data_IF_047000693530
#
_entry.id   IF_047000693530
#
_cell.length_a   1.000
_cell.length_b   1.000
_cell.length_c   1.000
_cell.angle_alpha   90.00
_cell.angle_beta   90.00
_cell.angle_gamma   90.00
#
_symmetry.space_group_name_H-M   'P 1'
#
loop_
_entity.id
_entity.type
_entity.pdbx_description
1 polymer ?
#
# COMPACT_ATOMS: atom_id res chain seq x y z
N UNK A 1 -23.37 20.30 40.70
CA UNK A 1 -24.12 20.23 39.33
C UNK A 1 -22.73 19.74 38.50
N UNK A 2 -23.45 18.54 38.16
CA UNK A 2 -22.70 17.15 37.37
C UNK A 2 -22.90 17.50 36.01
N UNK A 3 -22.02 18.39 35.19
CA UNK A 3 -22.48 17.93 33.38
C UNK A 3 -21.47 16.60 32.81
N UNK A 4 -22.07 15.64 32.77
CA UNK A 4 -22.00 14.75 31.88
C UNK A 4 -21.30 15.32 30.17
N UNK A 5 -20.19 14.76 29.93
CA UNK A 5 -19.89 14.67 28.59
C UNK A 5 -20.54 13.83 27.80
N UNK A 6 -20.96 14.23 26.31
CA UNK A 6 -21.49 13.12 25.29
C UNK A 6 -20.55 12.38 24.86
N UNK A 7 -20.97 10.86 24.49
CA UNK A 7 -20.39 9.99 24.06
C UNK A 7 -19.96 10.59 22.53
N UNK A 8 -18.98 10.37 22.45
CA UNK A 8 -18.27 10.45 20.66
C UNK A 8 -19.17 9.35 20.27
N UNK A 9 -19.59 9.84 19.34
CA UNK A 9 -20.33 8.97 17.84
C UNK A 9 -19.58 7.86 17.59
N UNK A 10 -19.44 6.55 17.65
CA UNK A 10 -18.25 5.21 17.40
C UNK A 10 -18.41 5.40 16.00
N UNK A 11 -17.69 5.70 15.02
CA UNK A 11 -17.41 4.93 13.54
C UNK A 11 -17.89 3.80 13.27
N UNK A 12 -19.08 3.53 12.60
CA UNK A 12 -19.26 2.44 12.42
C UNK A 12 -18.56 1.54 11.44
N UNK A 13 -17.70 0.68 11.89
CA UNK A 13 -16.74 -0.63 11.47
C UNK A 13 -17.23 -1.01 10.51
N UNK A 14 -17.17 -0.85 9.14
CA UNK A 14 -17.91 -1.13 7.95
C UNK A 14 -17.74 -2.52 7.88
N UNK A 15 -18.08 -3.12 7.36
CA UNK A 15 -18.21 -4.87 7.32
C UNK A 15 -17.47 -5.06 6.11
N UNK A 16 -16.02 -5.43 5.96
CA UNK A 16 -15.84 -5.97 4.71
C UNK A 16 -16.06 -6.48 3.70
N UNK A 17 -16.93 -5.93 2.66
CA UNK A 17 -17.56 -6.13 1.55
C UNK A 17 -16.74 -7.41 0.45
N UNK A 18 -17.37 -8.48 0.27
CA UNK A 18 -16.69 -9.33 -0.43
C UNK A 18 -16.70 -9.09 -1.51
N UNK A 19 -15.48 -8.24 -2.10
CA UNK A 19 -14.91 -7.47 -3.69
C UNK A 19 -14.73 -9.24 -4.32
N UNK A 20 -15.61 -9.86 -5.17
CA UNK A 20 -15.55 -11.22 -5.79
C UNK A 20 -14.28 -11.11 -7.05
N UNK A 21 -14.12 -9.44 -7.63
CA UNK A 21 -12.91 -9.58 -8.27
C UNK A 21 -11.70 -9.24 -8.09
N UNK A 22 -11.54 -8.32 -7.13
CA UNK A 22 -9.67 -8.42 -6.52
C UNK A 22 -9.05 -9.31 -5.97
N UNK A 23 -7.68 -8.85 -5.72
CA UNK A 23 -6.80 -9.83 -4.89
C UNK A 23 -7.48 -8.93 -3.44
N UNK A 24 -7.37 -10.13 -2.45
CA UNK A 24 -7.22 -10.00 -1.03
C UNK A 24 -7.04 -8.74 -0.27
N UNK A 25 -5.50 -8.30 -0.84
CA UNK A 25 -5.06 -7.17 -0.49
C UNK A 25 -5.46 -6.12 -0.75
N UNK A 26 -5.92 -5.89 -2.68
CA UNK A 26 -6.20 -4.57 -3.20
C UNK A 26 -7.63 -4.44 -2.73
N UNK A 27 -8.45 -5.31 -2.22
CA UNK A 27 -9.61 -4.82 -1.62
C UNK A 27 -9.29 -4.20 -0.52
N UNK A 28 -8.56 -5.00 0.49
CA UNK A 28 -8.04 -3.68 1.77
C UNK A 28 -8.03 -2.29 1.97
N UNK A 29 -7.09 -2.44 0.33
CA UNK A 29 -6.71 -0.96 -0.06
C UNK A 29 -7.99 -0.32 -0.46
N UNK A 30 -8.69 -0.56 -1.41
CA UNK A 30 -10.09 0.02 -1.67
C UNK A 30 -11.18 0.23 -0.76
N UNK A 31 -11.11 -0.26 0.85
CA UNK A 31 -12.17 -0.35 1.09
C UNK A 31 -11.26 1.24 2.62
N UNK A 32 -9.66 1.45 2.39
CA UNK A 32 -9.44 2.52 2.58
C UNK A 32 -9.59 4.14 2.03
N UNK A 33 -9.81 4.09 0.83
CA UNK A 33 -10.25 4.80 -0.19
C UNK A 33 -11.71 5.57 0.24
N UNK A 34 -11.65 6.81 0.55
CA UNK A 34 -13.05 7.39 0.29
C UNK A 34 -14.04 7.18 -1.34
N UNK A 35 -15.35 6.82 -1.47
CA UNK A 35 -15.84 6.81 -1.92
C UNK A 35 -15.71 8.43 -2.54
N UNK A 36 -15.73 8.90 -4.17
CA UNK A 36 -15.17 9.58 -4.61
C UNK A 36 -13.95 10.20 -5.26
N UNK A 37 -12.73 9.89 -4.08
CA UNK A 37 -11.35 10.34 -4.20
C UNK A 37 -11.27 10.30 -5.79
N UNK A 38 -9.77 11.10 -6.07
CA UNK A 38 -9.29 11.03 -7.02
C UNK A 38 -7.81 10.71 -6.79
N UNK A 39 -7.66 8.91 -7.37
CA UNK A 39 -6.64 8.40 -7.07
C UNK A 39 -5.51 7.92 -8.11
N UNK A 40 -4.03 8.08 -7.66
CA UNK A 40 -3.05 7.35 -8.33
C UNK A 40 -2.81 6.30 -7.85
N UNK A 41 -2.60 5.31 -8.46
CA UNK A 41 -1.92 3.82 -8.21
C UNK A 41 -0.84 3.96 -9.31
N UNK A 42 0.50 3.72 -8.20
CA UNK A 42 1.80 3.51 -8.96
C UNK A 42 1.95 1.96 -9.14
N UNK A 43 2.07 2.05 -10.21
CA UNK A 43 2.51 0.15 -10.75
C UNK A 43 1.15 -0.28 -10.23
N UNK A 44 0.45 0.06 -11.25
CA UNK A 44 -0.94 -0.94 -11.17
C UNK A 44 -1.56 -1.68 -12.22
N UNK A 45 -0.22 -2.43 -12.53
CA UNK A 45 -0.12 -3.48 -13.48
C UNK A 45 -1.47 -3.34 -14.63
N UNK A 46 -2.27 -4.61 -14.85
CA UNK A 46 -3.61 -4.16 -15.25
C UNK A 46 -4.75 -3.74 -14.71
N UNK A 47 -4.33 -2.77 -14.00
CA UNK A 47 -5.31 -1.30 -13.98
C UNK A 47 -6.31 -1.90 -12.97
N UNK A 48 -6.14 -3.14 -12.27
CA UNK A 48 -7.54 -4.11 -11.72
C UNK A 48 -8.22 -3.08 -10.28
N UNK A 49 -7.14 -2.92 -9.59
CA UNK A 49 -7.99 -1.26 -8.43
C UNK A 49 -8.19 -0.34 -9.07
N UNK A 50 -7.67 0.22 -9.81
CA UNK A 50 -8.27 1.87 -10.17
C UNK A 50 -9.71 1.02 -10.88
N UNK A 51 -9.95 0.68 -12.06
CA UNK A 51 -11.27 -0.35 -12.53
C UNK A 51 -12.25 -0.62 -11.26
N UNK A 52 -11.82 -1.22 -10.12
CA UNK A 52 -12.56 -1.67 -9.20
C UNK A 52 -13.37 -0.07 -8.51
N UNK A 53 -12.27 0.34 -8.35
CA UNK A 53 -12.64 1.92 -7.73
C UNK A 53 -13.78 2.89 -8.09
N UNK A 54 -13.52 3.14 -9.80
CA UNK A 54 -14.29 3.61 -10.58
C UNK A 54 -15.93 2.86 -10.55
N UNK A 55 -15.83 1.66 -10.88
CA UNK A 55 -17.16 1.23 -10.71
C UNK A 55 -18.00 0.76 -9.85
N UNK A 56 -17.02 0.95 -8.45
CA UNK A 56 -17.68 0.35 -7.22
C UNK A 56 -18.15 1.79 -6.30
N UNK A 57 -16.47 2.73 -6.33
CA UNK A 57 -16.80 3.68 -5.35
C UNK A 57 -17.07 5.12 -5.97
N UNK A 58 -16.70 5.25 -7.15
CA UNK A 58 -17.41 6.43 -7.92
C UNK A 58 -15.86 6.89 -8.03
N UNK A 59 -14.99 6.86 -7.81
CA UNK A 59 -13.99 7.14 -7.66
C UNK A 59 -12.90 7.95 -9.17
N UNK A 60 -12.18 8.70 -9.13
CA UNK A 60 -11.40 8.66 -10.93
C UNK A 60 -10.40 8.55 -10.65
N UNK A 61 -9.65 7.35 -10.93
CA UNK A 61 -8.31 6.89 -10.86
C UNK A 61 -7.56 7.03 -12.33
N UNK A 62 -6.31 7.49 -12.10
CA UNK A 62 -5.28 6.73 -13.05
C UNK A 62 -3.87 6.14 -12.53
N UNK A 63 -3.81 4.65 -13.23
CA UNK A 63 -2.39 3.84 -13.07
C UNK A 63 -1.58 4.47 -13.90
N UNK A 64 -0.54 4.08 -13.24
CA UNK A 64 0.93 3.99 -14.10
C UNK A 64 1.61 3.34 -13.83
N UNK A 65 2.32 2.92 -14.92
CA UNK A 65 2.98 1.60 -15.37
C UNK A 65 4.11 1.40 -16.16
N UNK A 66 5.18 0.82 -15.63
CA UNK A 66 6.34 0.60 -16.32
C UNK A 66 6.39 0.10 -17.54
N UNK A 67 6.03 -1.47 -17.24
CA UNK A 67 5.63 -2.47 -18.61
C UNK A 67 4.57 -1.79 -19.46
N UNK A 68 4.85 -1.66 -20.84
CA UNK A 68 4.19 -1.79 -22.16
C UNK A 68 3.37 -3.07 -21.99
N UNK A 69 3.22 -4.10 -21.67
CA UNK A 69 2.10 -5.31 -21.65
C UNK A 69 0.99 -5.02 -20.87
N UNK A 70 1.26 -4.56 -19.59
CA UNK A 70 0.64 -4.42 -18.44
C UNK A 70 -0.21 -2.91 -18.71
N UNK A 71 0.33 -2.31 -19.47
CA UNK A 71 -0.53 -0.79 -20.08
C UNK A 71 -1.46 -1.14 -20.94
N UNK A 72 -1.21 -2.13 -22.21
CA UNK A 72 -1.75 -2.58 -22.95
C UNK A 72 -3.33 -3.25 -22.30
N UNK A 73 -3.01 -3.89 -21.44
CA UNK A 73 -3.91 -4.93 -20.23
C UNK A 73 -4.80 -4.08 -19.67
N UNK A 74 -4.08 -2.96 -19.00
CA UNK A 74 -5.06 -2.31 -18.55
C UNK A 74 -5.77 -0.99 -19.51
N UNK A 75 -5.13 0.04 -20.54
CA UNK A 75 -5.62 0.58 -21.57
C UNK A 75 -7.01 -0.46 -21.86
N UNK A 76 -6.84 -2.05 -22.40
CA UNK A 76 -7.86 -2.94 -22.84
C UNK A 76 -9.65 -3.34 -21.81
N UNK A 77 -8.63 -3.11 -20.33
CA UNK A 77 -9.56 -3.22 -19.23
C UNK A 77 -10.60 -1.61 -18.98
N UNK A 78 -10.12 -0.73 -20.51
CA UNK A 78 -10.66 0.46 -19.75
C UNK A 78 -10.43 1.57 -18.88
N UNK A 79 -8.84 1.79 -18.06
CA UNK A 79 -8.67 2.30 -17.16
C UNK A 79 -7.26 3.51 -17.74
N UNK A 80 -7.90 4.48 -17.62
CA UNK A 80 -6.66 5.58 -17.92
C UNK A 80 -5.52 4.88 -17.18
N UNK A 81 -4.21 4.98 -18.13
CA UNK A 81 -3.15 4.50 -17.64
C UNK A 81 -1.91 5.21 -18.35
N UNK A 82 -1.10 5.68 -17.45
CA UNK A 82 0.25 6.34 -18.00
C UNK A 82 1.58 5.05 -17.79
N UNK A 83 2.00 5.30 -18.83
CA UNK A 83 3.88 4.40 -18.92
C UNK A 83 4.40 5.64 -18.75
N UNK A 84 5.18 5.17 -17.23
CA UNK A 84 5.75 6.06 -16.51
C UNK A 84 7.05 5.35 -15.68
N UNK A 85 8.08 6.03 -15.61
CA UNK A 85 9.16 5.21 -14.60
C UNK A 85 8.66 6.25 -13.26
N UNK A 86 7.83 5.61 -11.99
CA UNK A 86 8.07 6.18 -11.14
C UNK A 86 9.28 6.64 -10.47
N UNK A 87 10.35 6.11 -10.18
CA UNK A 87 11.83 6.27 -9.83
C UNK A 87 12.37 7.65 -10.43
N UNK A 88 11.85 8.04 -11.92
CA UNK A 88 12.00 9.42 -12.40
C UNK A 88 11.75 10.54 -12.86
N UNK A 89 10.17 9.78 -13.03
CA UNK A 89 9.02 10.76 -13.89
C UNK A 89 8.02 11.59 -12.58
N UNK A 90 7.94 11.17 -11.38
CA UNK A 90 6.79 11.11 -10.28
C UNK A 90 6.69 12.93 -10.35
N UNK A 91 7.92 13.64 -10.78
CA UNK A 91 7.54 15.02 -10.92
C UNK A 91 6.73 15.45 -12.08
N UNK A 92 6.64 15.14 -13.12
CA UNK A 92 5.32 15.32 -13.99
C UNK A 92 4.13 15.34 -13.10
N UNK A 93 3.65 15.16 -12.00
CA UNK A 93 2.42 15.00 -11.63
C UNK A 93 2.53 16.47 -10.76
N UNK A 94 1.41 17.15 -10.73
CA UNK A 94 1.11 18.77 -9.58
C UNK A 94 1.14 18.18 -8.21
N UNK A 95 1.03 19.14 -7.72
CA UNK A 95 0.84 19.24 -5.79
C UNK A 95 -0.62 19.06 -5.79
N UNK A 96 -0.71 18.06 -4.52
CA UNK A 96 -2.12 17.94 -3.92
C UNK A 96 -3.02 17.51 -5.59
N UNK A 97 -2.79 17.25 -6.62
CA UNK A 97 -3.56 16.86 -7.96
C UNK A 97 -4.78 15.61 -7.45
N UNK A 98 -4.27 14.45 -6.31
CA UNK A 98 -4.70 13.53 -6.56
C UNK A 98 -5.28 13.83 -4.78
N UNK A 99 -6.01 12.97 -4.04
CA UNK A 99 -6.64 13.16 -2.85
C UNK A 99 -5.70 11.33 -2.42
N UNK A 100 -5.33 10.62 -2.91
CA UNK A 100 -4.67 9.61 -2.48
C UNK A 100 -3.81 8.77 -3.43
N UNK A 101 -2.72 9.07 -3.37
CA UNK A 101 -1.65 7.95 -4.13
C UNK A 101 -1.39 6.56 -3.36
N UNK A 102 -1.63 5.16 -3.92
CA UNK A 102 -1.82 4.28 -4.25
C UNK A 102 -0.32 3.84 -4.28
N UNK A 103 0.82 2.67 -3.67
CA UNK A 103 1.92 2.27 -4.01
C UNK A 103 1.62 0.82 -3.68
N UNK A 104 0.96 -0.61 -4.16
CA UNK A 104 0.53 -1.63 -3.86
C UNK A 104 1.88 -2.77 -4.08
N UNK A 105 2.64 -2.89 -2.85
CA UNK A 105 3.94 -4.18 -3.32
C UNK A 105 4.73 -3.69 -4.04
N UNK A 106 5.12 -2.05 -4.62
CA UNK A 106 6.26 -1.61 -5.31
C UNK A 106 7.48 -0.88 -4.66
N UNK A 107 7.59 -0.79 -3.49
CA UNK A 107 8.40 0.23 -2.48
C UNK A 107 9.49 -0.26 -2.59
N UNK A 108 9.14 -1.79 -2.35
CA UNK A 108 10.84 -2.56 -2.37
C UNK A 108 11.22 -2.95 -3.59
N UNK A 109 10.28 -2.72 -4.84
CA UNK A 109 11.54 -2.86 -5.84
C UNK A 109 11.91 -1.22 -7.06
N UNK A 110 11.51 -0.12 -5.74
CA UNK A 110 11.97 1.19 -6.03
C UNK A 110 13.51 1.20 -6.43
N UNK A 111 14.33 2.12 -7.45
CA UNK A 111 15.54 2.46 -7.21
C UNK A 111 15.91 3.39 -5.82
N UNK A 112 14.60 4.21 -5.81
CA UNK A 112 14.85 5.47 -4.51
C UNK A 112 14.15 5.51 -3.74
N UNK A 113 13.73 5.06 -2.66
CA UNK A 113 12.17 4.70 -2.04
C UNK A 113 12.19 6.17 -1.48
N UNK A 114 13.03 6.79 -1.09
CA UNK A 114 12.88 8.02 -0.03
C UNK A 114 12.44 8.84 -1.37
N UNK A 115 12.95 8.87 -2.71
CA UNK A 115 12.89 9.91 -4.01
C UNK A 115 10.87 9.67 -3.99
N UNK A 116 10.55 8.83 -3.97
CA UNK A 116 9.07 8.39 -4.63
C UNK A 116 8.06 8.46 -3.38
N UNK A 117 8.43 8.20 -1.95
CA UNK A 117 7.85 8.81 -0.59
C UNK A 117 7.55 10.25 -0.95
N UNK A 118 8.62 10.57 -0.76
CA UNK A 118 8.36 12.49 -1.12
C UNK A 118 7.79 12.84 -2.12
N UNK A 119 7.68 12.45 -3.47
CA UNK A 119 7.08 12.68 -4.16
C UNK A 119 5.24 12.44 -4.28
N UNK A 120 5.10 11.16 -3.58
CA UNK A 120 3.99 10.28 -2.95
C UNK A 120 3.18 11.66 -2.06
N UNK A 121 4.22 12.12 -1.28
CA UNK A 121 3.76 13.01 -0.24
C UNK A 121 3.08 14.09 -0.53
N UNK A 122 3.43 15.17 -1.80
CA UNK A 122 3.70 15.99 -2.33
C UNK A 122 2.03 16.09 -3.58
N UNK A 123 2.18 15.19 -4.08
CA UNK A 123 1.24 14.51 -5.13
C UNK A 123 -0.19 13.96 -4.16
N UNK A 124 -0.27 13.87 -2.82
CA UNK A 124 -1.43 13.99 -2.56
C UNK A 124 -1.40 13.88 -0.53
N UNK A 125 -2.61 14.89 0.11
CA UNK A 125 -2.54 14.34 1.26
C UNK A 125 -2.26 13.07 1.72
N UNK A 126 -2.72 11.93 1.62
CA UNK A 126 -2.46 10.41 1.98
C UNK A 126 -2.41 9.96 1.20
N UNK A 127 -1.29 8.78 1.59
CA UNK A 127 -0.34 7.73 0.74
C UNK A 127 -1.01 6.03 1.59
N UNK A 128 -1.48 5.73 0.50
CA UNK A 128 -1.32 3.85 0.47
C UNK A 128 -0.19 3.16 0.46
N UNK A 129 0.81 2.46 0.94
CA UNK A 129 1.54 1.25 0.79
C UNK A 129 1.27 -0.23 1.25
N UNK A 130 1.18 -0.38 0.81
CA UNK A 130 1.84 -2.48 1.27
C UNK A 130 3.22 -2.79 0.58
N UNK A 131 3.60 -3.71 1.58
CA UNK A 131 4.68 -4.54 1.27
C UNK A 131 4.57 -5.64 2.29
N UNK A 132 5.52 -6.58 2.02
CA UNK A 132 5.85 -8.21 2.45
C UNK A 132 6.64 -7.70 3.24
N UNK A 133 6.78 -8.92 4.54
CA UNK A 133 7.52 -8.33 5.80
C UNK A 133 8.64 -9.37 5.46
N UNK A 134 9.79 -9.20 5.51
CA UNK A 134 10.83 -9.90 5.36
C UNK A 134 11.00 -10.81 6.83
N UNK A 135 10.91 -10.12 7.99
CA UNK A 135 10.61 -10.03 9.49
C UNK A 135 10.17 -11.73 9.90
N UNK A 136 9.04 -12.14 9.06
CA UNK A 136 8.20 -13.19 9.52
C UNK A 136 9.17 -14.39 9.84
N UNK A 137 8.14 -14.88 11.33
CA UNK A 137 9.31 -16.27 12.15
C UNK A 137 9.41 -17.16 11.15
N UNK A 138 8.80 -17.97 9.76
CA UNK A 138 9.36 -18.49 8.87
C UNK A 138 10.71 -18.37 8.23
N UNK A 139 10.22 -16.76 8.02
CA UNK A 139 12.39 -16.57 6.90
C UNK A 139 13.16 -16.36 7.77
N UNK A 140 12.85 -16.05 9.06
CA UNK A 140 14.32 -16.00 9.86
C UNK A 140 14.51 -17.48 9.90
N UNK A 141 14.05 -18.85 10.43
CA UNK A 141 13.88 -19.85 10.42
C UNK A 141 14.80 -20.25 9.44
N UNK A 142 14.42 -19.81 8.03
CA UNK A 142 14.54 -19.91 6.64
C UNK A 142 16.32 -19.48 6.63
N UNK A 143 16.67 -18.32 6.86
CA UNK A 143 17.87 -17.46 7.63
C UNK A 143 19.00 -18.32 8.21
N UNK A 144 18.30 -19.13 9.03
CA UNK A 144 18.74 -19.96 10.14
C UNK A 144 19.42 -21.23 9.46
N UNK A 145 18.86 -21.51 8.92
CA UNK A 145 18.78 -22.82 8.08
C UNK A 145 19.97 -22.61 6.89
N UNK A 146 20.67 -21.44 6.92
CA UNK A 146 21.46 -20.91 5.34
C UNK A 146 20.73 -20.77 3.65
N UNK A 147 19.34 -20.68 4.61
CA UNK A 147 18.84 -20.60 2.87
C UNK A 147 17.45 -19.13 3.04
N UNK A 148 17.52 -18.25 1.74
CA UNK A 148 17.17 -17.26 1.51
C UNK A 148 15.39 -17.75 1.55
N UNK A 149 14.80 -16.59 2.45
CA UNK A 149 13.33 -16.92 2.36
C UNK A 149 12.57 -16.71 1.12
N UNK A 150 11.27 -17.74 0.85
CA UNK A 150 10.44 -17.80 0.51
C UNK A 150 9.05 -17.82 1.24
N UNK A 151 8.37 -17.42 0.33
CA UNK A 151 6.46 -16.83 0.64
C UNK A 151 5.68 -17.08 -0.38
N UNK A 152 4.18 -17.02 -0.24
CA UNK A 152 3.23 -16.51 -0.73
C UNK A 152 3.33 -15.01 -1.38
N UNK A 153 4.33 -14.02 0.02
CA UNK A 153 3.99 -12.63 0.22
C UNK A 153 5.28 -12.28 -1.19
N UNK A 154 6.20 -13.49 -1.22
CA UNK A 154 7.78 -13.10 -1.48
C UNK A 154 7.90 -14.40 -2.71
N UNK A 155 7.51 -14.57 -3.64
CA UNK A 155 7.18 -15.60 -4.42
C UNK A 155 8.17 -16.56 -5.48
N UNK A 156 9.52 -15.05 -5.50
CA UNK A 156 10.59 -15.06 -6.32
C UNK A 156 11.47 -15.68 -5.64
N UNK A 157 12.34 -16.62 -6.64
CA UNK A 157 13.85 -17.09 -6.44
C UNK A 157 14.63 -16.25 -5.86
N UNK A 158 16.24 -16.06 -5.39
CA UNK A 158 16.83 -14.81 -4.74
C UNK A 158 17.41 -14.32 -6.32
N UNK A 159 17.43 -14.80 -7.41
CA UNK A 159 17.83 -14.60 -8.27
C UNK A 159 17.28 -14.12 -9.45
N UNK A 160 16.22 -14.30 -9.38
CA UNK A 160 15.03 -13.59 -10.20
C UNK A 160 13.93 -12.87 -9.82
N UNK A 161 14.27 -11.97 -8.72
CA UNK A 161 13.38 -11.16 -7.46
C UNK A 161 13.21 -9.54 -8.63
N UNK A 162 12.28 -9.56 -8.92
CA UNK A 162 12.28 -7.23 -9.07
C UNK A 162 12.28 -6.97 -7.80
N UNK A 163 12.30 -7.57 -6.43
CA UNK A 163 12.79 -7.04 -4.62
C UNK A 163 14.02 -6.26 -4.57
N UNK A 164 14.09 -5.42 -4.68
CA UNK A 164 15.97 -4.65 -4.71
C UNK A 164 15.96 -4.28 -3.13
N UNK A 165 15.14 -3.92 -2.53
CA UNK A 165 15.23 -3.81 -0.78
C UNK A 165 14.05 -5.18 -0.03
N UNK A 166 14.73 -5.69 0.92
CA UNK A 166 13.42 -6.38 2.09
C UNK A 166 13.74 -5.68 3.05
N UNK A 167 12.86 -5.06 3.86
CA UNK A 167 12.49 -4.70 5.12
C UNK A 167 11.92 -5.33 5.95
N UNK A 168 11.67 -5.37 7.35
CA UNK A 168 10.87 -5.57 8.46
C UNK A 168 9.38 -4.75 8.78
N UNK A 169 9.03 -4.89 9.15
CA UNK A 169 7.63 -4.00 9.42
C UNK A 169 8.48 -2.75 10.39
N UNK A 170 9.17 -3.25 10.99
CA UNK A 170 9.82 -2.08 12.38
C UNK A 170 10.67 -1.19 11.19
N UNK A 171 11.77 -2.08 10.50
CA UNK A 171 12.25 -1.05 9.57
C UNK A 171 11.89 0.33 8.66
N UNK A 172 10.67 -0.25 8.53
CA UNK A 172 9.20 0.27 7.41
C UNK A 172 9.12 1.38 8.11
N UNK A 173 8.68 1.06 9.30
CA UNK A 173 7.65 2.24 10.32
C UNK A 173 8.53 2.82 10.63
N UNK A 174 9.74 2.69 10.60
CA UNK A 174 10.94 3.89 11.18
C UNK A 174 11.44 4.83 9.89
N UNK A 175 11.79 4.02 8.86
CA UNK A 175 11.74 4.64 7.54
C UNK A 175 10.75 5.75 6.85
N UNK A 176 9.36 5.50 7.42
CA UNK A 176 8.69 6.19 6.87
C UNK A 176 7.98 7.24 7.70
N UNK A 177 8.17 7.33 9.13
CA UNK A 177 8.70 8.33 9.87
C UNK A 177 9.63 9.22 9.71
N UNK A 178 10.69 9.19 9.23
CA UNK A 178 11.95 9.81 8.87
C UNK A 178 11.75 10.48 7.68
N UNK A 179 10.90 9.70 6.95
CA UNK A 179 9.98 10.37 5.31
C UNK A 179 8.87 11.47 5.77
N UNK A 180 9.00 11.46 6.87
CA UNK A 180 7.92 12.86 7.53
C UNK A 180 6.04 12.36 7.45
N UNK A 181 6.17 10.89 7.37
CA UNK A 181 4.82 10.39 7.31
C UNK A 181 4.21 10.12 8.85
N UNK A 182 2.97 9.81 8.72
CA UNK A 182 2.48 9.74 10.25
C UNK A 182 1.35 8.36 9.62
N UNK A 183 1.23 7.09 10.60
CA UNK A 183 0.83 6.10 10.06
C UNK A 183 -0.50 6.19 10.56
N UNK A 184 -1.78 6.29 10.11
CA UNK A 184 -3.01 6.62 10.50
C UNK A 184 -3.36 5.10 10.91
N UNK A 185 -3.26 3.97 9.53
CA UNK A 185 -3.37 2.93 10.06
C UNK A 185 -2.78 1.86 9.11
N UNK A 186 -2.67 0.77 10.18
CA UNK A 186 -1.99 -0.28 9.70
C UNK A 186 -2.92 -1.74 9.55
N UNK A 187 -2.76 -2.50 8.54
CA UNK A 187 -3.60 -4.19 8.30
C UNK A 187 -2.66 -4.89 8.07
N UNK A 188 -2.26 -5.83 9.15
CA UNK A 188 -1.76 -6.99 9.00
C UNK A 188 -2.43 -8.10 8.06
N UNK A 189 -1.24 -9.00 7.50
CA UNK A 189 -1.80 -10.18 6.55
C UNK A 189 -1.14 -10.94 7.32
N UNK A 190 -1.88 -12.62 7.68
CA UNK A 190 -0.86 -13.51 8.10
C UNK A 190 0.01 -14.45 6.59
N UNK A 191 0.57 -15.21 7.00
CA UNK A 191 1.35 -16.32 5.80
C UNK A 191 0.85 -16.42 5.04
N UNK A 192 -0.49 -16.76 4.84
CA UNK A 192 -1.49 -17.10 4.38
C UNK A 192 -2.06 -15.84 3.31
N UNK A 193 -1.91 -14.75 3.44
CA UNK A 193 -2.00 -13.18 2.90
C UNK A 193 -3.59 -13.15 3.32
N UNK A 194 -4.14 -13.56 4.74
CA UNK A 194 -5.72 -13.22 5.18
C UNK A 194 -5.08 -12.33 6.27
N UNK A 195 -6.02 -10.96 6.18
CA UNK A 195 -6.33 -10.02 7.41
C UNK A 195 -6.10 -10.93 8.53
N UNK A 196 -5.15 -10.30 9.49
CA UNK A 196 -5.15 -10.69 11.01
C UNK A 196 -4.55 -9.67 11.74
N UNK A 197 -4.91 -10.34 13.41
CA UNK A 197 -3.97 -9.34 14.01
C UNK A 197 -3.91 -9.37 15.22
N UNK A 198 -2.43 -8.54 15.33
CA UNK A 198 -1.48 -9.33 16.93
C UNK A 198 -1.42 -8.01 17.56
N UNK A 199 -0.33 -8.69 18.48
CA UNK A 199 -0.30 -7.70 19.27
C UNK A 199 1.23 -7.08 18.79
N UNK A 200 1.31 -5.41 18.99
CA UNK A 200 2.22 -5.13 18.47
C UNK A 200 3.78 -5.74 18.69
N UNK A 201 4.49 -6.06 20.04
CA UNK A 201 5.46 -7.09 19.75
C UNK A 201 5.64 -8.13 18.99
N UNK A 202 4.34 -9.08 18.29
CA UNK A 202 4.38 -9.88 17.69
C UNK A 202 3.85 -9.34 15.98
N UNK A 203 3.05 -8.65 15.82
CA UNK A 203 3.18 -8.53 14.59
C UNK A 203 4.57 -8.44 13.25
N UNK A 204 5.95 -7.87 13.68
CA UNK A 204 6.47 -8.20 12.88
C UNK A 204 6.95 -9.71 13.04
N UNK A 205 7.12 -10.64 12.97
CA UNK A 205 7.24 -11.93 13.52
C UNK A 205 5.78 -12.57 12.83
N UNK A 206 4.95 -12.27 12.85
CA UNK A 206 3.68 -12.98 12.59
C UNK A 206 2.59 -12.46 11.36
N UNK A 207 3.21 -11.34 10.98
CA UNK A 207 2.73 -11.09 9.42
C UNK A 207 3.79 -11.22 8.40
N UNK A 208 3.10 -11.81 7.31
CA UNK A 208 3.63 -12.27 6.21
C UNK A 208 3.83 -10.59 5.74
N UNK A 209 3.00 -9.72 5.71
CA UNK A 209 2.70 -8.46 4.33
C UNK A 209 1.99 -7.20 6.02
N UNK A 210 2.07 -6.16 5.28
CA UNK A 210 0.77 -5.14 6.25
C UNK A 210 0.71 -3.93 4.66
N UNK A 211 -0.59 -3.78 4.69
CA UNK A 211 -0.73 -2.09 3.78
C UNK A 211 -0.99 -1.08 5.24
N UNK A 212 -0.65 -0.27 4.80
CA UNK A 212 -0.23 1.02 5.75
C UNK A 212 -0.92 2.19 4.78
N UNK A 213 -2.18 3.13 5.53
CA UNK A 213 -2.57 4.27 5.54
C UNK A 213 -1.59 5.05 6.14
N UNK A 214 -1.44 6.26 5.32
CA UNK A 214 -0.31 7.26 5.49
C UNK A 214 -0.98 8.84 5.50
N UNK A 215 -0.70 9.42 6.55
CA UNK A 215 -1.08 10.63 6.30
C UNK A 215 0.65 11.43 6.22
N UNK A 216 0.29 12.92 5.27
CA UNK A 216 1.70 13.59 5.21
C UNK A 216 1.56 14.14 6.57
N UNK A 217 2.97 14.44 6.95
CA UNK A 217 3.06 14.92 8.61
C UNK A 217 2.80 16.34 8.58
N UNK A 218 2.42 17.21 9.24
CA UNK A 218 2.13 18.36 9.02
C UNK A 218 0.58 18.49 9.06
N UNK A 219 -0.20 17.33 8.18
CA UNK A 219 -1.96 17.19 8.47
C UNK A 219 -2.65 16.39 9.51
N UNK A 220 -2.09 16.57 10.70
CA UNK A 220 -2.55 15.69 11.72
C UNK A 220 -3.46 16.85 12.50
N UNK A 221 -4.70 16.76 11.93
CA UNK A 221 -5.64 17.52 12.82
C UNK A 221 -5.52 16.87 14.27
N UNK A 222 -5.94 17.88 15.18
CA UNK A 222 -5.63 17.51 16.95
C UNK A 222 -7.09 16.57 17.32
#
# INVERSE_FOLDING_TARGET
MSGRLPAGAGARRRRPTRHLDLRDDLAVVADLIADGSRVLDLGCADGQLVRHLERRHGCTGTGVEIDPEAVVEAIGAGVSVIELDIDAQLHEFGDDSYDVVVLSKVLQATRRPAEVLAQMSRIAPRCIVSVPNFGLWSHRWRLLRGRMPMSPQMPYDWHDTPNIHNATLVDLEEFLAEQGFTVEQRILFDAAGRVASWPDPLANLLSGAAVYLLARGGDATP
#
